data_IF_324513008656
#
_entry.id   IF_324513008656
#
_cell.length_a   1.000
_cell.length_b   1.000
_cell.length_c   1.000
_cell.angle_alpha   90.00
_cell.angle_beta   90.00
_cell.angle_gamma   90.00
#
_symmetry.space_group_name_H-M   'P 1'
#
loop_
_entity.id
_entity.type
_entity.pdbx_description
1 polymer ?
#
# COMPACT_ATOMS: atom_id res chain seq x y z
N UNK A 1 -16.46 -23.02 -21.01
CA UNK A 1 -17.50 -22.33 -19.88
C UNK A 1 -16.47 -22.39 -18.61
N UNK A 2 -16.16 -21.13 -18.46
CA UNK A 2 -15.20 -20.46 -17.26
C UNK A 2 -16.42 -20.22 -16.57
N UNK A 3 -16.56 -20.78 -15.29
CA UNK A 3 -17.45 -20.61 -14.12
C UNK A 3 -16.10 -19.64 -13.40
N UNK A 4 -16.25 -18.29 -13.62
CA UNK A 4 -15.16 -17.58 -12.60
C UNK A 4 -16.24 -18.09 -10.99
N UNK A 5 -15.60 -18.50 -10.34
CA UNK A 5 -16.18 -18.19 -8.61
C UNK A 5 -16.04 -16.98 -8.44
N UNK A 6 -16.63 -16.39 -8.33
CA UNK A 6 -17.39 -15.10 -7.99
C UNK A 6 -17.61 -15.04 -6.32
N UNK A 7 -16.70 -15.07 -6.19
CA UNK A 7 -16.82 -15.25 -4.28
C UNK A 7 -18.10 -13.94 -4.23
N UNK A 8 -19.32 -14.46 -3.90
CA UNK A 8 -20.41 -13.22 -3.46
C UNK A 8 -20.12 -12.66 -2.32
N UNK A 9 -20.04 -11.22 -2.10
CA UNK A 9 -19.92 -10.24 -1.20
C UNK A 9 -20.07 -10.60 0.23
N UNK A 10 -21.65 -11.52 0.54
CA UNK A 10 -22.23 -12.03 1.06
C UNK A 10 -21.22 -13.30 1.88
N UNK A 11 -20.92 -14.14 1.29
CA UNK A 11 -19.41 -15.35 1.62
C UNK A 11 -18.50 -14.55 2.47
N UNK A 12 -17.89 -13.50 1.79
CA UNK A 12 -16.83 -12.84 2.13
C UNK A 12 -17.27 -12.51 4.04
N UNK A 13 -18.68 -11.78 3.85
CA UNK A 13 -19.09 -11.17 4.98
C UNK A 13 -19.26 -12.46 6.36
N UNK A 14 -19.72 -13.39 5.94
CA UNK A 14 -19.64 -15.06 6.22
C UNK A 14 -18.34 -15.31 7.25
N UNK A 15 -16.99 -15.24 6.61
CA UNK A 15 -15.69 -15.64 6.62
C UNK A 15 -15.14 -14.78 7.33
N UNK A 16 -14.94 -13.41 7.55
CA UNK A 16 -14.54 -12.21 8.13
C UNK A 16 -15.00 -12.29 9.56
N UNK A 17 -16.47 -12.22 9.60
CA UNK A 17 -17.17 -11.68 10.81
C UNK A 17 -17.56 -10.34 10.70
N UNK A 18 -17.32 -9.46 9.98
CA UNK A 18 -17.33 -8.58 9.51
C UNK A 18 -18.38 -7.98 8.11
N UNK A 19 -19.75 -7.92 9.63
CA UNK A 19 -21.13 -7.68 8.60
C UNK A 19 -21.79 -5.85 7.95
N UNK A 20 -19.81 -5.10 8.12
CA UNK A 20 -20.36 -3.85 8.18
C UNK A 20 -19.58 -3.23 7.48
N UNK A 21 -19.21 -3.86 6.00
CA UNK A 21 -18.96 -2.68 4.75
C UNK A 21 -19.52 -2.14 3.92
N UNK A 22 -21.02 -2.04 4.55
CA UNK A 22 -22.19 -1.23 3.80
C UNK A 22 -21.93 -0.01 4.43
N UNK A 23 -22.35 0.80 3.35
CA UNK A 23 -21.95 2.35 2.94
C UNK A 23 -22.69 2.87 4.27
N UNK A 24 -23.03 2.33 5.16
CA UNK A 24 -23.84 3.16 6.37
C UNK A 24 -22.46 3.57 7.19
N UNK A 25 -22.41 4.23 7.66
CA UNK A 25 -21.52 4.88 8.38
C UNK A 25 -22.01 4.44 9.83
N UNK A 26 -21.49 4.19 10.96
CA UNK A 26 -21.99 3.50 12.30
C UNK A 26 -22.53 4.91 12.72
N UNK A 27 -24.24 4.75 12.88
CA UNK A 27 -24.77 5.84 13.71
C UNK A 27 -23.99 5.98 15.06
N UNK A 28 -23.23 6.98 15.38
CA UNK A 28 -22.91 8.11 16.47
C UNK A 28 -24.14 7.94 17.23
N UNK A 29 -24.15 6.97 18.08
CA UNK A 29 -24.81 6.92 19.53
C UNK A 29 -24.46 8.46 20.44
N UNK A 30 -25.38 9.56 20.58
CA UNK A 30 -25.01 10.57 21.16
C UNK A 30 -25.02 9.81 22.76
N UNK A 31 -23.64 9.82 23.29
CA UNK A 31 -23.48 9.19 24.64
C UNK A 31 -22.24 9.61 24.91
N UNK A 32 -22.04 10.44 26.53
CA UNK A 32 -20.68 11.23 27.23
C UNK A 32 -19.86 9.70 27.41
N UNK A 33 -18.76 9.30 26.68
CA UNK A 33 -17.61 8.69 26.73
C UNK A 33 -16.77 8.70 25.60
N UNK A 34 -15.71 8.70 25.52
CA UNK A 34 -14.35 8.84 24.63
C UNK A 34 -14.34 7.19 24.32
N UNK A 35 -15.29 6.99 23.81
CA UNK A 35 -14.74 5.76 22.62
C UNK A 35 -13.94 6.12 22.31
N UNK A 36 -12.52 5.50 22.07
CA UNK A 36 -11.56 5.48 20.69
C UNK A 36 -12.40 4.92 19.70
N UNK A 37 -12.26 5.72 18.49
CA UNK A 37 -12.64 5.23 17.29
C UNK A 37 -11.94 4.05 17.31
N UNK A 38 -12.63 3.38 16.63
CA UNK A 38 -11.81 1.69 16.26
C UNK A 38 -10.87 2.26 15.26
N UNK A 39 -9.59 2.10 14.89
CA UNK A 39 -8.49 1.78 13.62
C UNK A 39 -8.86 2.04 12.75
N UNK A 40 -9.81 1.13 12.35
CA UNK A 40 -10.08 1.27 10.76
C UNK A 40 -11.35 2.20 10.29
N UNK A 41 -11.92 2.71 10.94
CA UNK A 41 -12.84 3.94 11.42
C UNK A 41 -12.16 5.23 11.17
N UNK A 42 -11.08 5.26 11.94
CA UNK A 42 -10.45 6.65 11.82
C UNK A 42 -9.63 7.01 10.46
N UNK A 43 -8.90 5.69 9.83
CA UNK A 43 -8.73 5.66 8.36
C UNK A 43 -9.40 6.79 7.31
N UNK A 44 -10.69 5.87 7.71
CA UNK A 44 -11.70 6.40 6.61
C UNK A 44 -12.36 7.78 6.76
N UNK A 45 -12.87 8.25 8.51
CA UNK A 45 -12.95 9.70 8.80
C UNK A 45 -12.33 10.72 8.11
N UNK A 46 -10.56 10.44 8.19
CA UNK A 46 -9.68 10.79 7.06
C UNK A 46 -9.34 11.16 5.94
N UNK A 47 -9.40 9.97 5.15
CA UNK A 47 -9.84 10.23 4.02
C UNK A 47 -11.24 10.85 3.43
N UNK A 48 -11.87 10.93 3.92
CA UNK A 48 -13.14 11.35 3.48
C UNK A 48 -13.28 12.87 4.43
N UNK A 49 -12.76 13.50 5.18
CA UNK A 49 -12.64 15.04 5.85
C UNK A 49 -11.63 15.43 6.27
N UNK A 50 -10.51 14.88 6.10
CA UNK A 50 -9.13 15.03 6.42
C UNK A 50 -8.20 15.63 5.16
N UNK A 51 -7.57 16.01 5.36
CA UNK A 51 -5.96 16.33 4.51
C UNK A 51 -5.30 14.69 4.39
N UNK A 52 -5.57 13.84 3.27
CA UNK A 52 -4.79 13.29 3.77
C UNK A 52 -3.03 13.00 3.76
N UNK A 53 -2.60 14.01 3.61
CA UNK A 53 -0.79 14.32 2.75
C UNK A 53 -0.91 13.89 1.55
N UNK A 54 -1.78 13.06 1.22
CA UNK A 54 -1.45 11.95 -0.40
C UNK A 54 -1.46 13.37 -1.32
N UNK A 55 -0.48 13.66 -1.72
CA UNK A 55 0.21 13.96 -3.50
C UNK A 55 0.00 13.16 -4.57
N UNK A 56 -0.05 11.79 -4.31
CA UNK A 56 0.64 10.76 -5.93
C UNK A 56 -0.96 11.13 -6.33
N UNK A 57 -0.97 10.86 -7.61
CA UNK A 57 -2.03 11.43 -8.97
C UNK A 57 -2.96 9.92 -8.08
N UNK A 58 -4.24 10.62 -8.16
CA UNK A 58 -5.51 9.21 -7.74
C UNK A 58 -6.04 9.08 -8.93
N UNK A 59 -6.74 7.84 -9.29
CA UNK A 59 -6.73 7.34 -10.19
C UNK A 59 -8.53 6.41 -9.55
N UNK A 60 -9.45 6.29 -10.16
CA UNK A 60 -10.81 5.98 -10.18
C UNK A 60 -10.73 5.26 -11.09
N UNK A 61 -11.46 3.71 -10.93
CA UNK A 61 -11.09 2.60 -12.27
C UNK A 61 -12.77 3.07 -12.41
N UNK A 62 -13.06 2.91 -13.59
CA UNK A 62 -14.45 2.95 -14.35
C UNK A 62 -15.57 1.87 -13.92
N UNK A 63 -16.91 2.32 -13.55
CA UNK A 63 -17.78 1.26 -13.29
C UNK A 63 -17.80 -0.19 -13.88
N UNK A 64 -17.57 -1.48 -13.54
CA UNK A 64 -17.48 -2.65 -13.78
C UNK A 64 -15.89 -2.88 -14.36
N UNK A 65 -14.96 -2.05 -14.02
CA UNK A 65 -13.52 -1.85 -14.77
C UNK A 65 -12.88 -2.95 -13.06
N UNK A 66 -11.72 -3.75 -13.45
CA UNK A 66 -11.49 -5.04 -12.81
C UNK A 66 -10.15 -4.41 -12.24
N UNK A 67 -9.71 -3.65 -10.87
CA UNK A 67 -8.58 -3.32 -10.75
C UNK A 67 -7.31 -4.00 -10.84
N UNK A 68 -7.23 -5.40 -10.58
CA UNK A 68 -6.14 -6.25 -11.23
C UNK A 68 -6.17 -6.27 -12.62
N UNK A 69 -6.90 -5.69 -13.71
CA UNK A 69 -6.56 -5.68 -15.27
C UNK A 69 -6.04 -4.48 -15.09
N UNK A 70 -6.61 -3.18 -14.26
CA UNK A 70 -6.80 -1.80 -14.20
C UNK A 70 -5.03 -1.75 -14.27
N UNK A 71 -4.62 -2.41 -13.08
CA UNK A 71 -2.62 -2.45 -12.62
C UNK A 71 -2.21 -2.90 -13.80
N UNK A 72 -2.24 -3.79 -14.22
CA UNK A 72 -1.51 -5.03 -15.03
C UNK A 72 -1.56 -3.60 -16.73
N UNK A 73 -2.55 -3.43 -17.38
CA UNK A 73 -2.64 -2.55 -18.45
C UNK A 73 -2.08 -1.27 -18.50
N UNK A 74 -2.38 -0.84 -16.92
CA UNK A 74 -1.43 0.02 -16.99
C UNK A 74 0.28 0.16 -16.76
N UNK A 75 1.04 -1.64 -16.95
CA UNK A 75 1.95 -1.66 -16.61
C UNK A 75 2.69 -1.24 -14.66
N UNK A 76 1.77 -1.46 -13.97
CA UNK A 76 2.61 -1.24 -12.27
C UNK A 76 2.36 -2.99 -12.02
N UNK A 77 1.97 -3.60 -12.85
CA UNK A 77 2.10 -5.22 -12.06
C UNK A 77 2.75 -6.21 -13.24
N UNK A 78 2.98 -7.27 -13.16
CA UNK A 78 3.35 -8.14 -14.39
C UNK A 78 2.34 -9.24 -14.39
N UNK A 79 1.43 -9.01 -14.18
CA UNK A 79 0.02 -9.85 -14.36
C UNK A 79 -0.07 -10.58 -12.44
N UNK A 80 0.60 -10.80 -11.85
CA UNK A 80 0.29 -11.07 -10.34
C UNK A 80 -0.50 -10.41 -9.75
N UNK A 81 -1.60 -11.24 -9.02
CA UNK A 81 -2.06 -9.71 -8.47
C UNK A 81 -1.63 -9.18 -7.85
N UNK A 82 -2.14 -7.89 -7.51
CA UNK A 82 -1.33 -6.66 -6.27
C UNK A 82 -2.35 -6.32 -5.83
N UNK A 83 -2.49 -5.87 -4.29
CA UNK A 83 -3.13 -5.53 -3.39
C UNK A 83 -3.20 -3.80 -4.40
N UNK A 84 -4.97 -3.19 -4.81
CA UNK A 84 -4.69 -2.12 -4.91
C UNK A 84 -4.66 -1.39 -3.67
N UNK A 85 -3.89 0.20 -4.39
CA UNK A 85 -3.70 1.03 -3.12
C UNK A 85 -4.24 2.10 -2.85
N UNK A 86 -5.47 2.19 -2.42
CA UNK A 86 -6.48 2.29 -2.04
C UNK A 86 -6.10 3.86 -0.56
N UNK A 87 -6.70 4.82 -1.07
CA UNK A 87 -6.11 6.04 0.27
C UNK A 87 -6.24 5.45 1.66
N UNK A 88 -6.87 4.57 1.88
CA UNK A 88 -7.03 3.62 3.53
C UNK A 88 -6.08 3.05 3.89
N UNK A 89 -5.26 2.32 2.55
CA UNK A 89 -4.58 1.54 3.00
C UNK A 89 -3.12 2.21 3.29
N UNK A 90 -3.04 2.86 2.32
CA UNK A 90 -1.75 3.94 2.26
C UNK A 90 -1.46 4.60 3.57
N UNK A 91 -2.88 5.12 4.01
CA UNK A 91 -2.53 6.16 5.18
C UNK A 91 -2.52 4.94 6.42
N UNK A 92 -2.58 4.10 6.94
CA UNK A 92 -2.36 2.53 7.74
C UNK A 92 -1.17 2.28 7.42
N UNK A 93 -0.42 2.27 5.98
CA UNK A 93 0.63 1.23 5.62
C UNK A 93 2.04 3.06 6.21
N UNK A 94 1.67 4.17 6.32
CA UNK A 94 2.05 5.24 6.64
C UNK A 94 2.37 5.46 8.35
N UNK A 95 1.41 4.96 8.37
CA UNK A 95 1.08 4.95 10.64
C UNK A 95 2.20 3.92 11.08
N UNK A 96 3.14 3.10 9.90
CA UNK A 96 4.58 2.06 10.65
C UNK A 96 5.81 2.94 10.43
N UNK A 97 5.93 4.21 10.12
CA UNK A 97 6.42 5.13 10.15
C UNK A 97 6.53 6.30 10.88
N UNK A 98 7.58 7.13 11.36
CA UNK A 98 6.96 8.64 11.82
C UNK A 98 7.61 9.58 10.99
N UNK A 99 8.16 9.13 9.62
CA UNK A 99 8.78 9.89 8.98
C UNK A 99 7.86 10.85 7.90
N UNK A 100 7.92 12.06 7.42
CA UNK A 100 7.22 12.69 6.17
C UNK A 100 7.03 12.05 5.10
N UNK A 101 5.62 12.12 4.76
CA UNK A 101 4.75 11.43 3.32
C UNK A 101 5.57 11.93 2.33
N UNK A 102 6.27 12.95 2.58
CA UNK A 102 6.84 13.70 1.35
C UNK A 102 8.61 13.71 0.97
N UNK A 103 9.00 13.33 1.92
CA UNK A 103 10.33 13.38 2.36
C UNK A 103 10.85 12.46 1.18
N UNK A 104 12.29 13.07 0.60
CA UNK A 104 12.34 12.12 -0.44
C UNK A 104 13.96 11.16 0.06
N UNK A 105 13.69 10.33 -0.05
CA UNK A 105 14.88 9.21 0.16
C UNK A 105 15.95 9.38 -0.51
N UNK A 106 15.55 9.39 -2.34
CA UNK A 106 16.67 9.23 -3.10
C UNK A 106 15.71 9.32 -4.53
N UNK A 107 16.87 8.98 -5.51
CA UNK A 107 16.11 9.21 -6.77
C UNK A 107 16.70 7.54 -6.77
N UNK A 108 15.70 7.26 -8.13
CA UNK A 108 15.59 5.67 -8.44
C UNK A 108 15.95 5.91 -10.03
N UNK A 109 17.59 5.10 -10.37
CA UNK A 109 17.73 4.85 -11.72
C UNK A 109 16.38 4.75 -12.56
N UNK A 110 16.65 4.15 -14.17
CA UNK A 110 17.70 5.63 -14.49
C UNK A 110 17.32 7.02 -15.02
N UNK A 111 15.90 6.86 -14.75
CA UNK A 111 15.34 8.01 -15.03
C UNK A 111 15.47 9.64 -13.76
N UNK A 112 16.38 8.41 -12.57
CA UNK A 112 16.16 9.66 -11.45
C UNK A 112 15.11 10.14 -11.03
N UNK A 113 13.50 9.49 -11.09
CA UNK A 113 12.45 10.11 -10.35
C UNK A 113 12.23 10.28 -9.31
N UNK A 114 12.18 11.28 -8.37
CA UNK A 114 12.18 11.38 -6.67
C UNK A 114 11.57 10.27 -6.53
N UNK A 115 12.39 9.52 -5.53
CA UNK A 115 11.22 8.51 -4.42
C UNK A 115 10.63 8.97 -2.85
N UNK A 116 9.68 9.35 -2.82
CA UNK A 116 9.19 9.51 -1.32
C UNK A 116 8.63 8.39 -0.61
N UNK A 117 8.54 8.97 0.68
CA UNK A 117 8.09 7.77 1.69
C UNK A 117 6.76 7.24 1.09
N UNK A 118 6.57 8.12 0.65
CA UNK A 118 4.78 7.68 0.26
C UNK A 118 4.72 7.01 -1.24
N UNK A 119 5.18 7.05 -2.30
CA UNK A 119 5.69 6.13 -3.37
C UNK A 119 5.80 4.98 -2.82
N UNK A 120 7.03 4.53 -1.62
CA UNK A 120 7.19 3.33 -1.21
C UNK A 120 5.68 2.70 -0.31
N UNK A 121 5.35 3.81 0.37
CA UNK A 121 4.15 3.57 1.32
C UNK A 121 2.77 2.67 -0.05
N UNK A 122 2.88 3.15 -1.15
CA UNK A 122 2.18 2.89 -2.39
C UNK A 122 2.08 1.75 -2.76
N UNK A 123 3.91 1.20 -2.96
CA UNK A 123 4.29 -0.03 -3.67
C UNK A 123 4.25 -1.25 -2.35
N UNK A 124 4.55 -0.66 -1.21
CA UNK A 124 4.54 -1.59 -0.50
C UNK A 124 3.26 -1.97 0.07
N UNK A 125 2.25 -1.38 -0.02
CA UNK A 125 0.90 -1.73 -0.07
C UNK A 125 0.17 -2.69 -1.29
N UNK A 126 0.73 -2.27 -2.53
CA UNK A 126 0.51 -3.37 -4.20
C UNK A 126 1.03 -4.80 -3.51
N UNK A 127 2.08 -4.79 -2.80
CA UNK A 127 3.21 -5.85 -2.82
C UNK A 127 2.59 -7.02 -1.62
N UNK A 128 1.42 -6.18 -1.07
CA UNK A 128 0.88 -6.80 0.60
C UNK A 128 1.34 -6.56 1.58
N UNK A 129 2.67 -5.48 2.10
CA UNK A 129 3.21 -5.49 2.98
C UNK A 129 2.18 -5.36 4.51
N UNK A 130 2.49 -5.51 5.57
CA UNK A 130 2.12 -4.90 6.61
C UNK A 130 2.27 -4.06 7.04
N UNK A 131 1.86 -3.01 7.92
CA UNK A 131 2.91 -1.66 8.12
C UNK A 131 3.58 -1.92 9.07
N UNK A 132 3.81 -2.38 10.23
CA UNK A 132 5.17 -3.50 10.58
C UNK A 132 6.08 -3.54 10.10
N UNK A 133 6.45 -4.12 8.93
CA UNK A 133 7.30 -3.68 8.10
C UNK A 133 7.81 -3.03 7.40
N UNK A 134 7.16 -1.62 7.04
CA UNK A 134 7.09 -0.74 6.63
C UNK A 134 8.86 0.53 6.82
N UNK A 135 9.15 0.02 8.24
CA UNK A 135 10.52 0.37 8.21
C UNK A 135 11.57 -0.23 7.78
N UNK A 136 11.28 -1.33 7.55
CA UNK A 136 12.22 -2.43 7.35
C UNK A 136 12.21 -2.36 5.54
N UNK A 137 11.20 -1.84 5.06
CA UNK A 137 11.12 -1.95 3.50
C UNK A 137 11.44 -0.64 2.74
N UNK A 138 11.60 0.50 4.13
CA UNK A 138 12.65 1.79 3.82
C UNK A 138 13.51 1.72 3.81
N UNK A 139 14.59 0.74 4.86
CA UNK A 139 15.65 0.86 4.99
C UNK A 139 16.53 0.00 3.84
N UNK A 140 15.41 -0.90 3.13
CA UNK A 140 15.74 -1.93 1.94
C UNK A 140 16.20 -0.63 1.11
N UNK A 141 14.85 -0.46 0.63
CA UNK A 141 15.01 1.05 -0.38
C UNK A 141 16.23 2.33 -0.33
N UNK A 142 16.24 2.43 0.80
CA UNK A 142 17.43 3.93 1.25
C UNK A 142 18.47 2.94 0.98
N UNK A 143 19.29 1.87 1.36
CA UNK A 143 20.25 0.60 1.29
C UNK A 143 20.81 0.72 -0.45
N UNK A 144 19.90 0.23 -0.72
CA UNK A 144 19.51 -0.32 -2.14
C UNK A 144 19.84 1.13 -3.07
N UNK A 145 19.35 2.30 -2.67
CA UNK A 145 19.83 3.45 -3.62
C UNK A 145 21.55 4.51 -3.21
N UNK A 146 21.54 3.69 -2.46
CA UNK A 146 22.96 3.81 -1.88
C UNK A 146 24.21 3.95 -3.26
N UNK A 147 25.01 4.73 -3.31
CA UNK A 147 25.89 4.43 -4.46
C UNK A 147 26.30 3.36 -5.03
N UNK A 148 27.45 2.76 -3.68
CA UNK A 148 28.06 1.59 -3.32
C UNK A 148 27.32 0.64 -3.74
N UNK A 149 25.96 0.39 -3.89
CA UNK A 149 25.00 -0.54 -4.22
C UNK A 149 24.98 -0.84 -5.54
N UNK A 150 24.90 0.29 -6.44
CA UNK A 150 25.04 0.07 -8.06
C UNK A 150 23.60 -0.30 -8.42
N UNK A 151 22.69 0.33 -8.15
CA UNK A 151 21.35 -0.71 -8.04
C UNK A 151 21.15 -0.38 -9.46
N UNK A 152 21.74 0.98 -10.20
CA UNK A 152 21.43 0.85 -12.24
C UNK A 152 21.93 -0.32 -12.72
N UNK A 153 23.07 -0.92 -12.70
CA UNK A 153 24.18 -1.76 -12.95
C UNK A 153 23.02 -3.07 -12.76
N UNK A 154 22.66 -2.87 -11.32
CA UNK A 154 22.18 -4.46 -11.32
C UNK A 154 20.68 -4.30 -12.08
N UNK A 155 20.05 -3.82 -12.40
CA UNK A 155 18.75 -3.00 -13.26
C UNK A 155 19.38 -3.27 -14.70
N UNK A 156 20.15 -2.72 -15.55
CA UNK A 156 19.93 -3.20 -16.83
C UNK A 156 21.50 -4.35 -17.06
N UNK A 157 21.55 -5.20 -16.16
CA UNK A 157 22.00 -6.45 -16.42
C UNK A 157 21.11 -7.31 -17.37
N UNK A 158 21.36 -8.28 -17.78
CA UNK A 158 21.09 -9.47 -18.98
C UNK A 158 20.89 -10.80 -17.52
N UNK A 159 21.94 -10.88 -16.90
CA UNK A 159 22.60 -12.16 -15.96
C UNK A 159 21.65 -12.13 -15.03
N UNK A 160 19.85 -11.68 -14.76
CA UNK A 160 19.25 -12.01 -13.54
C UNK A 160 19.28 -11.89 -12.58
N UNK A 161 20.34 -10.50 -12.39
CA UNK A 161 21.34 -9.80 -10.96
C UNK A 161 19.93 -9.66 -10.60
N UNK A 162 19.56 -9.85 -9.46
CA UNK A 162 18.62 -9.34 -8.17
C UNK A 162 18.83 -9.03 -7.02
N UNK A 163 18.68 -7.96 -6.57
CA UNK A 163 18.63 -7.47 -4.74
C UNK A 163 18.06 -8.91 -4.05
N UNK A 164 18.58 -9.27 -2.86
CA UNK A 164 18.71 -10.17 -1.94
C UNK A 164 18.89 -9.47 -0.88
N UNK A 165 17.65 -9.59 0.51
CA UNK A 165 17.30 -8.49 1.41
C UNK A 165 17.31 -10.26 2.46
N UNK A 166 17.99 -9.69 3.29
CA UNK A 166 18.32 -10.79 4.49
C UNK A 166 17.91 -9.70 5.46
N UNK A 167 16.79 -10.03 6.27
CA UNK A 167 16.75 -9.41 7.58
C UNK A 167 16.48 -10.71 8.71
N UNK A 168 17.30 -10.39 10.14
CA UNK A 168 17.43 -10.85 10.85
C UNK A 168 17.14 -9.94 12.16
N UNK A 169 16.85 -10.39 13.35
CA UNK A 169 16.98 -9.87 14.68
C UNK A 169 14.80 -9.63 15.23
N UNK A 170 14.98 -8.65 16.12
CA UNK A 170 13.51 -8.46 16.62
C UNK A 170 12.60 -8.10 15.69
N UNK A 171 13.03 -7.92 14.69
CA UNK A 171 12.36 -7.63 13.36
C UNK A 171 11.45 -9.51 12.80
N UNK A 172 12.01 -10.18 12.59
CA UNK A 172 11.81 -11.31 12.19
C UNK A 172 10.84 -12.29 12.91
N UNK A 173 10.42 -11.73 14.71
CA UNK A 173 9.69 -12.68 15.73
C UNK A 173 8.44 -11.82 15.71
#
# INVERSE_FOLDING_TARGET
TSRAVGWHRSEWQNLTGNSSLGNELPELQPGCGSKSIEPGVAEVLRVKFGDTGIKSRSISPAPYEDEHELCFDRGWSDGLPVIPPTPERIIRMLQGTTRDPQEIIGNIPPNLPSCTVEKVAINAVMAGCKPEYFPVVLGCVETALEPHFTLHGILCSTCFSSPVIVANGPVTK
#
